data_IF_753356253190
#
_entry.id   IF_753356253190
#
_cell.length_a   1.000
_cell.length_b   1.000
_cell.length_c   1.000
_cell.angle_alpha   90.00
_cell.angle_beta   90.00
_cell.angle_gamma   90.00
#
_symmetry.space_group_name_H-M   'P 1'
#
loop_
_entity.id
_entity.type
_entity.pdbx_description
1 polymer ?
#
# COMPACT_ATOMS: atom_id res chain seq x y z
N UNK A 1 23.81 -23.94 -1.69
CA UNK A 1 22.88 -24.20 -1.23
C UNK A 1 21.66 -23.68 -1.68
N UNK A 2 20.53 -23.88 -2.25
CA UNK A 2 19.56 -24.15 -3.27
C UNK A 2 18.81 -23.32 -2.18
N UNK A 3 18.03 -21.66 -3.15
CA UNK A 3 17.64 -20.65 -2.38
C UNK A 3 16.00 -21.43 -2.80
N UNK A 4 15.03 -21.44 -1.66
CA UNK A 4 13.77 -21.66 -1.19
C UNK A 4 13.11 -20.62 -2.12
N UNK A 5 12.75 -20.97 -3.41
CA UNK A 5 11.33 -20.21 -4.28
C UNK A 5 10.55 -20.86 -3.72
N UNK A 6 10.05 -19.58 -3.01
CA UNK A 6 8.26 -19.88 -2.80
C UNK A 6 7.67 -19.79 -3.82
N UNK A 7 7.01 -21.48 -4.22
CA UNK A 7 6.54 -21.82 -5.50
C UNK A 7 5.14 -21.49 -4.95
N UNK A 8 4.54 -20.06 -5.36
CA UNK A 8 3.06 -19.92 -5.84
C UNK A 8 2.89 -21.01 -6.82
N UNK A 9 2.11 -21.96 -7.23
CA UNK A 9 1.91 -22.55 -8.53
C UNK A 9 0.25 -21.79 -8.88
N UNK A 10 0.63 -20.81 -9.84
CA UNK A 10 -0.44 -20.50 -10.52
C UNK A 10 -0.21 -20.71 -11.77
N UNK A 11 -0.26 -21.21 -12.47
CA UNK A 11 -0.39 -21.35 -13.82
C UNK A 11 -1.23 -20.68 -14.38
N UNK A 12 -0.36 -19.51 -15.63
CA UNK A 12 -0.56 -18.46 -16.16
C UNK A 12 0.21 -16.80 -15.50
N UNK A 13 1.32 -17.11 -14.37
CA UNK A 13 2.23 -16.07 -14.39
C UNK A 13 3.40 -15.83 -14.49
N UNK A 14 3.71 -14.93 -15.60
CA UNK A 14 5.22 -14.59 -15.84
C UNK A 14 5.71 -13.66 -15.23
N UNK A 15 6.55 -14.66 -14.72
CA UNK A 15 8.13 -13.27 -14.12
C UNK A 15 8.57 -12.52 -14.64
N UNK A 16 8.74 -11.53 -14.63
CA UNK A 16 9.99 -10.30 -14.69
C UNK A 16 11.07 -9.87 -13.69
N UNK A 17 11.98 -9.73 -13.92
CA UNK A 17 13.12 -9.14 -12.72
C UNK A 17 13.68 -8.08 -13.30
N UNK A 18 13.16 -7.30 -13.08
CA UNK A 18 14.18 -5.36 -13.54
C UNK A 18 14.79 -5.47 -12.12
N UNK A 19 15.99 -4.49 -12.17
CA UNK A 19 16.73 -4.04 -11.63
C UNK A 19 16.72 -2.57 -12.51
N UNK A 20 15.93 -1.24 -11.17
CA UNK A 20 15.97 -0.04 -11.67
C UNK A 20 16.94 0.51 -10.81
N UNK A 21 17.45 1.76 -11.39
CA UNK A 21 18.38 2.57 -10.87
C UNK A 21 18.04 3.39 -9.41
N UNK A 22 18.50 2.44 -8.38
CA UNK A 22 18.43 2.87 -6.71
C UNK A 22 17.24 1.67 -6.17
N UNK A 23 16.61 1.24 -6.58
CA UNK A 23 16.40 -0.18 -6.05
C UNK A 23 16.43 -1.25 -6.29
N UNK A 24 15.86 -2.63 -5.67
CA UNK A 24 15.54 -4.07 -6.33
C UNK A 24 13.98 -4.55 -6.18
N UNK A 25 13.94 -4.72 -7.51
CA UNK A 25 11.96 -4.34 -8.01
C UNK A 25 12.20 -6.11 -8.49
N UNK A 26 11.35 -6.38 -8.11
CA UNK A 26 10.52 -7.69 -8.89
C UNK A 26 9.15 -7.42 -9.27
N UNK A 27 8.56 -8.07 -10.55
CA UNK A 27 6.91 -7.92 -10.69
C UNK A 27 6.51 -9.29 -11.48
N UNK A 28 5.45 -9.34 -11.17
CA UNK A 28 4.57 -10.37 -11.21
C UNK A 28 3.58 -9.87 -12.68
N UNK A 29 3.23 -10.42 -13.42
CA UNK A 29 2.14 -10.17 -14.34
C UNK A 29 1.07 -10.93 -14.37
N UNK A 30 -0.48 -10.68 -14.19
CA UNK A 30 -1.60 -11.40 -13.73
C UNK A 30 -2.04 -10.87 -15.70
N UNK A 31 -1.79 -12.34 -16.53
CA UNK A 31 -2.32 -12.36 -17.77
C UNK A 31 -3.94 -12.03 -17.85
N UNK A 32 -4.52 -12.24 -17.12
CA UNK A 32 -6.35 -12.13 -17.05
C UNK A 32 -6.61 -10.99 -16.59
N UNK A 33 -6.40 -10.34 -15.85
CA UNK A 33 -6.64 -8.96 -15.88
C UNK A 33 -6.23 -7.99 -16.45
N UNK A 34 -4.61 -8.27 -16.49
CA UNK A 34 -3.87 -7.15 -17.34
C UNK A 34 -2.90 -6.25 -16.07
N UNK A 35 -2.94 -6.78 -14.91
CA UNK A 35 -2.42 -5.69 -13.74
C UNK A 35 -1.26 -6.45 -13.56
N UNK A 36 -0.31 -5.99 -12.99
CA UNK A 36 1.33 -6.31 -12.78
C UNK A 36 1.35 -5.72 -10.93
N UNK A 37 1.62 -6.53 -10.30
CA UNK A 37 2.45 -6.70 -8.84
C UNK A 37 3.60 -6.42 -9.35
N UNK A 38 4.19 -4.91 -8.46
CA UNK A 38 5.82 -5.03 -8.26
C UNK A 38 5.72 -5.19 -6.61
N UNK A 39 6.70 -5.50 -7.01
CA UNK A 39 7.55 -5.21 -4.84
C UNK A 39 8.36 -4.52 -5.16
N UNK A 40 9.14 -3.63 -4.60
CA UNK A 40 10.21 -3.13 -3.91
C UNK A 40 11.01 -3.60 -2.66
N UNK A 41 12.05 -3.68 -2.47
CA UNK A 41 12.97 -4.32 -1.62
C UNK A 41 13.73 -3.26 -1.06
N UNK A 42 14.05 -3.75 0.15
CA UNK A 42 15.08 -2.50 1.25
C UNK A 42 16.67 -2.88 0.68
N UNK A 43 16.87 -4.17 0.23
CA UNK A 43 18.18 -4.57 0.01
C UNK A 43 18.48 -5.41 -0.87
N UNK A 44 19.65 -6.06 -1.93
CA UNK A 44 19.83 -6.50 -2.66
C UNK A 44 19.42 -8.04 -2.57
N UNK A 45 19.43 -8.45 -1.56
CA UNK A 45 18.83 -10.09 -0.86
C UNK A 45 18.00 -10.38 -1.46
N UNK A 46 16.92 -9.45 -1.23
CA UNK A 46 15.33 -9.26 -1.84
C UNK A 46 14.67 -10.03 -0.40
N UNK A 47 15.12 -10.02 1.07
CA UNK A 47 14.61 -10.19 2.06
C UNK A 47 13.79 -9.80 2.68
N UNK A 48 13.86 -8.15 2.65
CA UNK A 48 13.54 -6.85 3.22
C UNK A 48 12.05 -6.35 2.30
N UNK A 49 11.27 -6.49 2.24
CA UNK A 49 10.04 -5.96 1.77
C UNK A 49 9.71 -4.44 1.98
N UNK A 50 10.25 -3.59 0.98
CA UNK A 50 9.79 -1.92 1.29
C UNK A 50 8.09 -1.84 1.08
N UNK A 51 7.90 -1.95 -0.31
CA UNK A 51 6.42 -1.51 -0.90
C UNK A 51 6.18 -3.30 -1.92
N UNK A 52 5.16 -3.20 -1.87
CA UNK A 52 4.31 -3.83 -2.91
C UNK A 52 2.93 -2.89 -3.43
N UNK A 53 2.90 -2.90 -5.01
CA UNK A 53 1.86 -2.24 -5.59
C UNK A 53 1.37 -2.76 -6.64
N UNK A 54 0.17 -2.17 -6.85
CA UNK A 54 -0.83 -3.10 -8.12
C UNK A 54 -0.41 -2.07 -9.33
N UNK A 55 -0.28 -2.20 -10.25
CA UNK A 55 -0.13 -1.32 -11.66
C UNK A 55 -1.60 -2.47 -12.64
N UNK A 56 -2.26 -0.99 -13.19
CA UNK A 56 -2.89 -1.53 -14.52
C UNK A 56 -2.76 -0.40 -15.48
N UNK A 57 -1.80 -0.98 -16.69
CA UNK A 57 -1.67 0.03 -17.88
C UNK A 57 -0.31 0.69 -17.12
N UNK A 58 -0.35 1.93 -17.01
CA UNK A 58 0.93 2.89 -16.42
C UNK A 58 0.44 3.44 -14.85
N UNK A 59 -0.85 2.94 -14.28
CA UNK A 59 -1.53 3.60 -13.12
C UNK A 59 -1.48 2.89 -12.36
N UNK A 60 -1.17 3.41 -11.00
CA UNK A 60 -1.28 2.38 -9.41
C UNK A 60 -2.76 2.17 -9.80
N UNK A 61 -3.50 0.81 -9.75
CA UNK A 61 -4.76 0.03 -9.32
C UNK A 61 -4.85 -1.01 -8.80
N UNK A 62 -5.76 -1.28 -7.71
CA UNK A 62 -5.93 -1.91 -6.49
C UNK A 62 -4.41 -1.86 -5.09
N UNK A 63 -4.60 -2.49 -4.71
CA UNK A 63 -4.00 -2.69 -3.43
C UNK A 63 -2.48 -2.16 -3.58
N UNK A 64 -2.37 -1.81 -2.21
CA UNK A 64 -0.90 -0.91 -2.17
C UNK A 64 -0.60 -1.14 -0.61
N UNK A 65 0.76 -1.78 -0.43
CA UNK A 65 1.43 -1.91 1.20
C UNK A 65 2.43 -1.44 0.83
N UNK A 66 3.12 -0.60 1.93
CA UNK A 66 4.56 -0.28 2.08
C UNK A 66 4.92 -1.06 3.60
N UNK A 67 5.86 -0.85 4.14
CA UNK A 67 6.55 -1.66 5.38
C UNK A 67 7.84 -0.78 5.50
N UNK A 68 7.93 -0.58 7.34
CA UNK A 68 8.85 -0.18 7.94
C UNK A 68 10.40 -1.03 7.38
N UNK A 69 11.61 -0.22 7.84
CA UNK A 69 12.60 -1.03 7.28
C UNK A 69 12.60 -2.35 8.65
N UNK A 70 12.35 -2.53 9.80
CA UNK A 70 11.70 -3.66 10.51
C UNK A 70 11.14 -4.77 10.02
N UNK A 71 10.45 -4.42 8.89
CA UNK A 71 9.50 -5.36 7.83
C UNK A 71 7.63 -4.93 8.61
N UNK A 72 7.10 -4.24 9.94
CA UNK A 72 6.72 -4.37 10.05
C UNK A 72 5.86 -3.26 9.10
N UNK A 73 4.56 -3.69 8.54
CA UNK A 73 3.65 -2.85 7.62
C UNK A 73 3.21 -1.57 8.16
N UNK A 74 3.89 -0.52 7.65
CA UNK A 74 3.81 1.12 7.64
C UNK A 74 2.26 1.29 7.08
N UNK A 75 1.79 1.22 5.66
CA UNK A 75 0.95 1.87 4.89
C UNK A 75 -0.25 0.83 4.44
N UNK A 76 -1.85 1.04 4.27
CA UNK A 76 -2.33 -0.11 3.69
C UNK A 76 -3.24 0.45 3.19
N UNK A 77 -3.21 0.74 1.47
CA UNK A 77 -4.28 1.45 0.92
C UNK A 77 -4.61 0.76 -0.46
N UNK A 78 -5.67 1.74 -1.33
CA UNK A 78 -5.88 0.90 -2.49
C UNK A 78 -6.13 1.98 -3.46
N UNK A 79 -5.40 1.69 -4.51
CA UNK A 79 -5.39 2.56 -5.39
C UNK A 79 -6.73 2.29 -6.60
N UNK A 80 -7.26 3.20 -7.55
CA UNK A 80 -8.28 3.17 -8.91
C UNK A 80 -7.91 4.01 -9.55
N UNK A 81 -7.26 3.85 -10.56
CA UNK A 81 -6.32 5.05 -11.82
C UNK A 81 -5.89 5.97 -11.31
N UNK A 82 -4.99 5.22 -10.59
CA UNK A 82 -3.88 6.79 -10.17
C UNK A 82 -4.20 7.00 -9.12
N UNK A 83 -4.93 7.11 -8.00
CA UNK A 83 -5.80 8.09 -7.35
C UNK A 83 -5.82 6.83 -6.11
N UNK A 84 -5.75 7.13 -4.78
CA UNK A 84 -6.54 6.63 -3.70
C UNK A 84 -7.84 6.35 -3.98
N UNK A 85 -8.28 4.96 -3.57
CA UNK A 85 -9.95 5.13 -3.32
C UNK A 85 -10.47 4.14 -2.42
N UNK A 86 -11.10 4.23 -1.38
CA UNK A 86 -11.10 3.51 -0.23
C UNK A 86 -10.60 3.84 0.90
N UNK A 87 -10.42 2.75 1.77
CA UNK A 87 -9.78 3.03 2.95
C UNK A 87 -8.24 3.08 2.66
N UNK A 88 -7.71 3.83 3.92
CA UNK A 88 -6.15 4.26 3.63
C UNK A 88 -5.76 4.33 5.25
N UNK A 89 -4.88 3.09 5.15
CA UNK A 89 -4.36 2.80 6.77
C UNK A 89 -2.81 3.29 6.88
N UNK A 90 -2.24 4.26 8.06
CA UNK A 90 -1.18 4.41 8.43
C UNK A 90 -0.90 3.84 9.79
N UNK A 91 0.14 2.85 9.97
CA UNK A 91 0.52 2.58 11.33
C UNK A 91 1.42 2.93 12.06
N UNK A 92 1.54 3.32 13.22
CA UNK A 92 2.86 3.08 13.67
C UNK A 92 4.03 1.37 13.64
N UNK A 93 5.22 1.82 13.73
CA UNK A 93 6.17 0.79 14.22
C UNK A 93 6.16 -0.13 14.57
N UNK A 94 5.28 -0.14 15.78
CA UNK A 94 4.72 -1.32 16.78
C UNK A 94 3.68 -2.02 16.27
N UNK A 95 2.70 -1.68 15.32
CA UNK A 95 1.61 -2.14 14.58
C UNK A 95 0.33 -1.50 14.99
N UNK A 96 0.07 -1.03 16.02
CA UNK A 96 -1.08 0.07 15.95
C UNK A 96 -1.46 0.70 15.04
N UNK A 97 -2.39 1.22 14.76
CA UNK A 97 -3.24 1.87 13.77
C UNK A 97 -2.60 3.60 14.41
N UNK A 98 -1.93 4.56 13.54
CA UNK A 98 -1.62 6.02 13.62
C UNK A 98 -2.83 7.07 13.04
N UNK A 99 -3.22 7.10 11.94
CA UNK A 99 -3.72 7.46 11.39
C UNK A 99 -4.91 6.61 10.38
N UNK A 100 -6.67 6.40 10.60
CA UNK A 100 -7.48 5.99 9.29
C UNK A 100 -8.00 6.76 8.64
N UNK A 101 -8.00 7.07 7.25
CA UNK A 101 -8.33 7.74 6.46
C UNK A 101 -9.33 7.26 5.26
N UNK A 102 -10.92 7.73 4.87
CA UNK A 102 -11.57 7.47 3.58
C UNK A 102 -10.99 8.53 2.53
N UNK A 103 -10.87 7.78 1.26
CA UNK A 103 -10.62 8.32 0.18
C UNK A 103 -11.14 7.99 -0.28
N UNK A 104 -12.50 9.00 -1.47
CA UNK A 104 -13.09 8.63 -2.90
C UNK A 104 -12.35 9.23 -4.04
N UNK A 105 -11.87 8.91 -4.86
CA UNK A 105 -11.26 9.01 -6.35
C UNK A 105 -10.14 10.12 -5.79
N UNK A 106 -9.36 10.00 -4.69
CA UNK A 106 -8.57 11.07 -4.44
C UNK A 106 -8.36 11.73 -3.38
N UNK A 107 -9.97 12.31 -3.25
CA UNK A 107 -10.19 13.17 -2.51
C UNK A 107 -10.16 12.52 -0.79
N UNK A 108 -10.23 13.45 0.15
CA UNK A 108 -10.34 12.60 1.46
C UNK A 108 -12.39 13.04 2.07
N UNK A 109 -12.70 12.15 2.05
CA UNK A 109 -14.26 11.94 2.08
C UNK A 109 -14.90 10.98 3.07
N UNK A 110 -14.97 10.91 4.85
CA UNK A 110 -15.56 10.99 5.49
C UNK A 110 -14.67 11.28 6.79
N UNK A 111 -14.47 10.21 7.91
CA UNK A 111 -13.81 10.76 8.91
C UNK A 111 -12.16 10.31 8.79
N UNK A 112 -11.28 11.61 9.11
CA UNK A 112 -9.88 11.40 9.28
C UNK A 112 -9.61 10.59 11.17
N UNK A 113 -9.58 9.63 11.43
CA UNK A 113 -9.17 9.40 12.56
C UNK A 113 -7.79 9.16 13.21
N UNK A 114 -7.15 9.87 14.14
CA UNK A 114 -6.43 9.67 14.79
C UNK A 114 -6.03 9.08 16.01
N UNK A 115 -4.72 7.79 16.45
CA UNK A 115 -5.11 7.12 17.38
C UNK A 115 -3.36 7.81 17.85
N UNK A 116 -2.91 7.12 19.23
CA UNK A 116 -1.85 7.06 19.73
C UNK A 116 -1.04 5.42 19.68
N UNK A 117 0.09 5.50 20.26
CA UNK A 117 0.83 4.15 19.92
C UNK A 117 -0.06 2.90 20.79
N UNK A 118 -0.82 3.39 22.02
CA UNK A 118 -1.43 2.79 22.45
C UNK A 118 -2.88 1.88 21.88
N UNK A 119 -2.86 2.67 20.42
CA UNK A 119 -4.70 2.57 19.90
C UNK A 119 -5.64 2.75 20.07
N UNK A 120 -5.29 4.04 21.10
CA UNK A 120 -6.42 5.09 21.78
C UNK A 120 -6.25 6.11 20.87
N UNK A 121 -7.90 6.15 20.63
CA UNK A 121 -8.39 7.38 19.76
C UNK A 121 -8.06 8.56 20.15
N UNK A 122 -7.37 9.61 19.32
CA UNK A 122 -7.13 11.18 19.67
C UNK A 122 -8.15 11.71 19.25
N UNK A 123 -8.44 12.21 17.92
CA UNK A 123 -9.17 12.69 17.41
C UNK A 123 -10.04 12.42 16.40
N UNK A 124 -11.16 13.10 15.49
CA UNK A 124 -11.82 12.59 14.37
C UNK A 124 -11.64 13.78 13.66
N UNK A 125 -11.52 13.78 12.46
CA UNK A 125 -11.69 15.25 11.74
C UNK A 125 -12.63 14.60 10.61
N UNK A 126 -13.61 15.24 10.74
CA UNK A 126 -14.53 15.05 9.15
C UNK A 126 -14.39 15.72 7.85
N UNK A 127 -14.45 14.64 6.64
CA UNK A 127 -14.11 15.46 5.52
C UNK A 127 -15.56 15.24 4.48
N UNK A 128 -15.46 16.48 4.24
CA UNK A 128 -16.59 15.90 2.17
C UNK A 128 -15.82 16.28 1.28
N UNK A 129 -15.17 16.05 0.32
CA UNK A 129 -14.95 16.45 -0.91
C UNK A 129 -13.57 17.00 -0.51
N UNK A 130 -12.54 16.69 -0.02
CA UNK A 130 -11.12 17.27 -0.08
C UNK A 130 -11.54 18.44 0.97
N UNK A 131 -12.70 19.03 1.67
CA UNK A 131 -12.46 19.94 2.88
C UNK A 131 -13.17 19.24 4.11
N UNK A 132 -12.57 20.18 5.16
CA UNK A 132 -13.58 19.66 6.76
C UNK A 132 -14.64 20.25 6.86
N UNK A 133 -15.09 19.32 7.24
CA UNK A 133 -16.88 19.87 7.72
C UNK A 133 -16.28 20.61 9.04
N UNK A 134 -16.94 21.61 9.24
CA UNK A 134 -16.92 22.67 10.55
C UNK A 134 -17.96 22.20 10.51
N UNK A 135 -18.33 21.36 12.03
CA UNK A 135 -19.61 21.42 12.87
C UNK A 135 -19.91 22.79 13.40
N UNK A 136 -20.59 23.75 12.70
CA UNK A 136 -21.01 24.71 12.94
C UNK A 136 -21.47 25.03 14.67
N UNK A 137 -20.66 26.00 15.30
CA UNK A 137 -20.99 25.98 16.79
C UNK A 137 -22.52 26.56 16.96
#
# INVERSE_FOLDING_TARGET
>A
MKKLIFLICLSAISYGQTVTNGGFETNVFNRNTGERIYTEYYDEKQVRIKMIRTVKGRMNHGPYKDFYESGALRTDANYRNGKFDGLYTFYHENGQIYVQVEYKRGNLNGDVSFFDDQGQLIEIIKYKNGKPVNEGK
#
